data_IF_085006603820
#
_entry.id   IF_085006603820
#
_cell.length_a   1.000
_cell.length_b   1.000
_cell.length_c   1.000
_cell.angle_alpha   90.00
_cell.angle_beta   90.00
_cell.angle_gamma   90.00
#
_symmetry.space_group_name_H-M   'P 1'
#
loop_
_entity.id
_entity.type
_entity.pdbx_description
1 polymer ?
#
# COMPACT_ATOMS: atom_id res chain seq x y z
N UNK A 1 46.96 -24.15 12.29
CA UNK A 1 46.29 -23.45 12.98
C UNK A 1 46.50 -21.90 12.68
N UNK A 2 45.18 -21.54 13.09
CA UNK A 2 45.31 -20.28 12.56
C UNK A 2 45.43 -19.61 11.43
N UNK A 3 44.30 -18.43 10.80
CA UNK A 3 43.42 -17.94 11.39
C UNK A 3 42.65 -17.17 10.37
N UNK A 4 41.31 -16.26 10.83
CA UNK A 4 40.45 -15.43 10.00
C UNK A 4 40.81 -14.08 9.79
N UNK A 5 40.83 -13.63 8.78
CA UNK A 5 40.05 -12.17 8.64
C UNK A 5 39.47 -11.32 7.51
N UNK A 6 38.50 -11.22 7.28
CA UNK A 6 38.33 -9.49 6.74
C UNK A 6 38.06 -9.70 5.37
N UNK A 7 37.27 -10.86 4.95
CA UNK A 7 36.69 -10.14 3.60
C UNK A 7 35.48 -9.01 3.15
N UNK A 8 35.91 -7.73 3.66
CA UNK A 8 34.81 -7.38 3.58
C UNK A 8 34.39 -6.26 2.92
N UNK A 9 34.99 -6.23 1.04
CA UNK A 9 35.07 -5.33 0.19
C UNK A 9 34.45 -6.22 -1.36
N UNK A 10 33.80 -7.28 -0.92
CA UNK A 10 33.55 -8.43 -2.24
C UNK A 10 32.49 -8.35 -2.90
N UNK A 11 31.14 -7.74 -2.30
CA UNK A 11 29.34 -8.17 -2.96
C UNK A 11 28.88 -7.28 -3.05
N UNK A 12 29.13 -6.57 -4.30
CA UNK A 12 29.06 -5.06 -4.89
C UNK A 12 29.14 -4.86 -6.62
N UNK A 13 28.16 -6.46 -6.85
CA UNK A 13 28.17 -6.75 -8.44
C UNK A 13 27.14 -7.58 -8.88
N UNK A 14 25.91 -8.54 -8.21
CA UNK A 14 25.50 -9.17 -8.74
C UNK A 14 23.77 -8.47 -8.57
N UNK A 15 23.61 -7.44 -7.64
CA UNK A 15 22.40 -6.96 -7.95
C UNK A 15 22.42 -6.20 -9.48
N UNK A 16 22.96 -5.67 -10.26
CA UNK A 16 23.30 -5.08 -11.34
C UNK A 16 22.79 -5.82 -12.37
N UNK A 17 22.23 -6.93 -12.93
CA UNK A 17 22.55 -7.59 -14.02
C UNK A 17 21.54 -8.85 -14.15
N UNK A 18 20.42 -8.35 -13.27
CA UNK A 18 19.34 -9.29 -13.53
C UNK A 18 17.50 -8.87 -13.37
N UNK A 19 17.68 -7.57 -13.44
CA UNK A 19 16.38 -7.14 -13.50
C UNK A 19 15.52 -6.26 -14.45
N UNK A 20 15.78 -6.67 -15.19
CA UNK A 20 15.45 -6.36 -17.02
C UNK A 20 14.42 -6.77 -17.35
N UNK A 21 13.51 -8.20 -16.92
CA UNK A 21 12.25 -8.32 -17.09
C UNK A 21 11.11 -7.96 -17.03
N UNK A 22 11.09 -7.82 -15.33
CA UNK A 22 9.77 -8.28 -14.38
C UNK A 22 9.43 -6.95 -13.80
N UNK A 23 10.14 -6.14 -13.37
CA UNK A 23 10.24 -4.73 -12.29
C UNK A 23 9.34 -3.06 -13.24
N UNK A 24 8.69 -3.67 -14.23
CA UNK A 24 7.70 -2.96 -15.01
C UNK A 24 6.11 -2.64 -13.98
N UNK A 25 5.54 -2.99 -12.92
CA UNK A 25 4.53 -2.83 -12.11
C UNK A 25 5.24 -2.80 -10.56
N UNK A 26 5.04 -1.54 -10.68
CA UNK A 26 4.33 -0.50 -9.72
C UNK A 26 4.24 -0.90 -7.76
N UNK A 27 4.98 -0.20 -7.45
CA UNK A 27 5.33 -0.41 -5.75
C UNK A 27 4.37 0.82 -4.59
N UNK A 28 4.02 0.84 -3.62
CA UNK A 28 3.54 1.91 -3.09
C UNK A 28 2.24 1.39 -1.91
N UNK A 29 1.24 1.49 0.05
CA UNK A 29 1.00 3.09 -0.34
C UNK A 29 -0.18 2.80 1.22
N UNK A 30 0.12 4.01 1.89
CA UNK A 30 -1.28 4.65 2.58
C UNK A 30 -1.17 4.19 3.93
N UNK A 31 -1.87 4.60 5.06
CA UNK A 31 -3.10 5.08 5.70
C UNK A 31 -3.24 5.52 7.34
N UNK A 32 -3.88 6.49 7.24
CA UNK A 32 -4.39 6.57 9.39
C UNK A 32 -5.37 6.16 9.57
N UNK A 33 -5.76 6.11 10.76
CA UNK A 33 -7.17 5.86 11.29
C UNK A 33 -7.21 6.07 12.49
N UNK A 34 -8.66 6.53 13.10
CA UNK A 34 -8.96 6.52 14.59
C UNK A 34 -8.64 8.06 15.05
N UNK A 35 -9.38 9.10 15.20
CA UNK A 35 -9.19 10.53 15.84
C UNK A 35 -9.37 9.56 17.85
N UNK A 36 -8.40 9.89 18.41
CA UNK A 36 -8.87 9.50 20.04
C UNK A 36 -8.90 11.21 20.50
N UNK A 37 -9.90 11.74 20.84
CA UNK A 37 -9.40 13.24 22.07
C UNK A 37 -8.38 12.91 22.77
N UNK A 38 -7.44 12.89 22.87
CA UNK A 38 -5.94 12.87 24.51
C UNK A 38 -7.10 13.78 25.20
N UNK A 39 -7.78 14.54 26.40
CA UNK A 39 -7.91 15.46 27.01
C UNK A 39 -7.28 15.59 28.51
N UNK A 40 -6.29 16.32 28.74
CA UNK A 40 -5.83 16.26 29.95
C UNK A 40 -6.27 16.80 31.09
N UNK A 41 -5.96 15.55 31.64
CA UNK A 41 -6.75 15.24 33.40
C UNK A 41 -6.21 16.52 34.09
N UNK A 42 -6.20 17.12 34.24
CA UNK A 42 -5.40 18.55 35.10
C UNK A 42 -6.02 18.31 37.01
N UNK A 43 -5.47 17.54 37.54
CA UNK A 43 -6.18 17.60 38.91
C UNK A 43 -5.61 18.76 39.52
N UNK A 44 -6.34 19.90 39.31
CA UNK A 44 -6.06 21.18 39.94
C UNK A 44 -4.94 22.33 39.73
N UNK A 45 -5.02 23.33 40.32
CA UNK A 45 -3.85 24.34 40.62
C UNK A 45 -2.65 23.45 41.07
N UNK A 46 -1.31 23.63 40.33
CA UNK A 46 -0.49 23.39 41.39
C UNK A 46 0.48 22.29 41.03
N UNK A 47 -0.12 20.93 40.59
CA UNK A 47 0.55 19.87 40.37
C UNK A 47 0.57 19.43 38.91
N UNK A 48 1.94 19.05 39.05
CA UNK A 48 2.84 18.62 37.27
C UNK A 48 1.82 17.64 36.76
N UNK A 49 1.44 17.53 35.43
CA UNK A 49 0.70 16.58 34.23
C UNK A 49 2.38 15.53 34.28
N UNK A 50 1.44 14.60 34.29
CA UNK A 50 1.73 12.78 34.14
C UNK A 50 1.15 12.31 32.91
N UNK A 51 2.28 12.32 32.06
CA UNK A 51 1.33 11.65 30.52
C UNK A 51 1.95 9.95 31.17
N UNK A 52 0.84 9.34 31.69
CA UNK A 52 1.29 7.54 32.31
C UNK A 52 0.28 6.67 30.83
N UNK A 53 1.47 6.06 30.07
CA UNK A 53 1.46 5.27 29.24
C UNK A 53 1.27 3.97 30.06
N UNK A 54 0.22 3.61 30.52
CA UNK A 54 -0.81 2.23 30.70
C UNK A 54 -1.01 1.38 29.49
N UNK A 55 -0.02 0.40 29.33
CA UNK A 55 0.11 -0.28 28.01
C UNK A 55 -1.23 -1.39 27.63
N UNK A 56 -1.59 -1.19 26.24
CA UNK A 56 -3.29 -1.47 26.47
C UNK A 56 -3.60 -1.46 24.79
N UNK A 57 -2.39 -1.72 23.85
CA UNK A 57 -2.85 -1.30 21.77
C UNK A 57 -2.64 -3.11 21.64
N UNK A 58 -2.75 -4.30 22.07
CA UNK A 58 -3.18 -4.79 21.49
C UNK A 58 -4.43 -5.97 21.47
N UNK A 59 -5.01 -5.13 22.32
CA UNK A 59 -6.41 -5.80 22.54
C UNK A 59 -7.91 -4.82 21.22
N UNK A 60 -7.27 -3.68 21.05
CA UNK A 60 -8.17 -2.76 19.96
C UNK A 60 -8.15 -3.54 18.80
N UNK A 61 -6.60 -3.61 18.30
CA UNK A 61 -6.75 -4.13 16.52
C UNK A 61 -7.27 -5.74 16.44
N UNK A 62 -7.32 -6.84 17.32
CA UNK A 62 -7.82 -7.77 17.70
C UNK A 62 -9.56 -7.64 17.42
N UNK A 63 -10.09 -6.53 17.73
CA UNK A 63 -11.01 -5.72 17.61
C UNK A 63 -11.43 -5.72 15.91
N UNK A 64 -11.06 -4.99 15.72
CA UNK A 64 -11.21 -4.36 14.30
C UNK A 64 -10.78 -5.45 13.44
N UNK A 65 -10.22 -6.37 13.83
CA UNK A 65 -10.25 -7.27 13.16
C UNK A 65 -11.29 -7.93 12.65
N UNK A 66 -11.54 -8.61 14.23
CA UNK A 66 -13.17 -8.96 13.88
C UNK A 66 -14.05 -8.26 13.35
N UNK A 67 -14.56 -7.07 13.37
CA UNK A 67 -15.40 -6.08 12.86
C UNK A 67 -15.40 -6.52 11.36
N UNK A 68 -14.08 -6.21 10.80
CA UNK A 68 -14.10 -6.06 9.15
C UNK A 68 -14.02 -7.91 9.21
N UNK A 69 -13.48 -8.13 9.79
CA UNK A 69 -13.95 -9.78 9.31
C UNK A 69 -15.45 -10.70 9.53
N UNK A 70 -16.00 -9.98 10.08
CA UNK A 70 -17.79 -9.80 10.37
C UNK A 70 -18.15 -9.37 8.94
N UNK A 71 -18.17 -7.97 8.55
CA UNK A 71 -18.47 -7.54 7.50
C UNK A 71 -17.72 -8.25 6.21
N UNK A 72 -16.71 -8.91 5.83
CA UNK A 72 -16.61 -9.36 4.89
C UNK A 72 -17.24 -10.91 4.84
N UNK A 73 -17.52 -11.23 5.94
CA UNK A 73 -18.24 -12.77 6.25
C UNK A 73 -19.47 -12.33 5.83
N UNK A 74 -20.38 -11.45 6.21
CA UNK A 74 -21.31 -11.18 5.75
C UNK A 74 -21.80 -10.83 4.33
N UNK A 75 -20.98 -10.18 3.51
CA UNK A 75 -20.62 -10.12 2.23
C UNK A 75 -20.26 -11.08 1.52
N UNK A 76 -19.87 -11.91 2.20
CA UNK A 76 -19.63 -13.17 1.53
C UNK A 76 -20.67 -14.50 1.54
N UNK A 77 -21.56 -14.59 2.95
CA UNK A 77 -22.88 -14.94 3.09
C UNK A 77 -24.12 -14.74 2.09
N UNK A 78 -23.90 -13.84 1.49
CA UNK A 78 -25.25 -13.44 0.75
C UNK A 78 -25.04 -14.07 -0.60
N UNK A 79 -25.98 -14.95 -0.86
CA UNK A 79 -25.83 -15.46 -2.21
C UNK A 79 -25.88 -14.63 -3.64
N UNK A 80 -25.04 -15.03 -4.38
CA UNK A 80 -24.64 -14.52 -6.11
C UNK A 80 -26.02 -14.26 -6.30
N UNK A 81 -26.87 -13.41 -6.26
CA UNK A 81 -28.28 -13.41 -6.34
C UNK A 81 -27.87 -12.52 -7.99
N UNK A 82 -28.34 -12.82 -8.91
CA UNK A 82 -28.14 -12.21 -10.34
C UNK A 82 -29.34 -10.67 -9.91
N UNK A 83 -28.72 -9.98 -8.76
CA UNK A 83 -29.07 -8.37 -9.61
C UNK A 83 -29.27 -7.77 -11.16
N UNK A 84 -30.29 -8.03 -11.64
CA UNK A 84 -30.21 -8.12 -12.62
C UNK A 84 -30.73 -6.36 -12.61
N UNK A 85 -29.75 -5.41 -12.38
CA UNK A 85 -29.81 -3.85 -12.79
C UNK A 85 -29.38 -4.46 -14.41
N UNK A 86 -31.03 -3.60 -15.07
CA UNK A 86 -31.17 -4.84 -16.70
C UNK A 86 -29.87 -4.07 -17.15
N UNK A 87 -29.81 -4.98 -18.44
CA UNK A 87 -28.35 -5.01 -18.94
C UNK A 87 -28.95 -3.71 -20.11
N UNK A 88 -28.35 -2.62 -19.90
CA UNK A 88 -27.94 -1.53 -20.71
C UNK A 88 -26.92 -2.20 -21.57
N UNK A 89 -27.55 -2.86 -22.45
CA UNK A 89 -26.95 -3.12 -23.52
C UNK A 89 -26.44 -1.80 -24.25
N UNK A 90 -24.79 -1.32 -24.21
CA UNK A 90 -24.71 -0.48 -24.77
C UNK A 90 -24.20 0.05 -26.14
N UNK A 91 -25.97 0.79 -26.41
CA UNK A 91 -25.84 1.14 -27.67
C UNK A 91 -24.56 1.29 -28.49
N UNK A 92 -24.39 1.33 -29.58
CA UNK A 92 -23.36 2.06 -30.38
C UNK A 92 -22.11 3.47 -29.98
N UNK A 93 -23.50 4.21 -29.90
CA UNK A 93 -23.24 5.41 -28.94
C UNK A 93 -22.87 5.65 -27.74
N UNK A 94 -23.10 4.65 -27.00
CA UNK A 94 -22.69 4.45 -25.63
C UNK A 94 -21.01 4.74 -25.45
N UNK A 95 -20.47 3.78 -26.72
CA UNK A 95 -19.04 3.53 -26.79
C UNK A 95 -18.45 4.77 -26.75
N UNK A 96 -19.00 5.48 -27.28
CA UNK A 96 -18.34 6.96 -27.41
C UNK A 96 -17.84 8.19 -26.67
N UNK A 97 -18.58 7.08 -24.98
CA UNK A 97 -18.03 8.32 -23.76
C UNK A 97 -17.88 7.41 -22.65
N UNK A 98 -17.80 5.62 -23.24
CA UNK A 98 -17.37 4.59 -22.37
C UNK A 98 -16.19 4.92 -21.37
N UNK A 99 -16.29 4.82 -20.29
CA UNK A 99 -14.98 5.00 -18.66
C UNK A 99 -14.54 3.58 -18.77
N UNK A 100 -13.27 3.31 -17.98
CA UNK A 100 -12.90 1.95 -17.75
C UNK A 100 -13.69 1.54 -16.40
N UNK A 101 -13.75 2.37 -15.58
CA UNK A 101 -14.84 1.59 -14.37
C UNK A 101 -15.85 0.96 -14.73
N UNK A 102 -17.11 1.80 -15.86
CA UNK A 102 -18.44 1.15 -16.44
C UNK A 102 -17.78 0.10 -17.16
N UNK A 103 -16.62 0.21 -18.31
CA UNK A 103 -16.60 -1.44 -18.73
C UNK A 103 -15.70 -2.43 -18.08
N UNK A 104 -14.92 -2.37 -16.96
CA UNK A 104 -15.09 -3.51 -15.96
C UNK A 104 -16.43 -3.99 -15.41
N UNK A 105 -17.00 -2.78 -14.61
CA UNK A 105 -18.00 -3.18 -14.34
C UNK A 105 -19.37 -4.08 -14.85
N UNK A 106 -19.64 -3.66 -16.28
CA UNK A 106 -20.43 -4.48 -17.45
C UNK A 106 -19.76 -4.98 -17.85
N UNK A 107 -18.71 -6.24 -17.47
CA UNK A 107 -18.35 -7.20 -18.16
C UNK A 107 -19.03 -8.79 -18.03
N UNK A 108 -19.78 -9.16 -19.03
CA UNK A 108 -20.63 -10.27 -18.81
C UNK A 108 -20.10 -11.46 -17.66
N UNK A 109 -20.86 -11.95 -17.05
CA UNK A 109 -20.10 -13.19 -16.08
C UNK A 109 -20.57 -14.31 -17.12
N UNK A 110 -19.37 -15.24 -17.61
CA UNK A 110 -19.39 -16.31 -17.96
C UNK A 110 -19.58 -17.71 -17.36
N UNK A 111 -20.30 -18.43 -17.53
CA UNK A 111 -20.37 -20.10 -16.72
C UNK A 111 -19.21 -21.09 -17.12
N UNK A 112 -18.96 -21.89 -16.23
CA UNK A 112 -18.10 -22.80 -16.46
C UNK A 112 -16.52 -22.43 -15.70
N UNK A 113 -15.60 -22.89 -16.00
CA UNK A 113 -14.03 -22.84 -16.60
C UNK A 113 -13.57 -22.39 -17.14
N UNK A 114 -13.95 -21.61 -18.47
CA UNK A 114 -13.65 -21.06 -19.62
C UNK A 114 -12.06 -20.67 -19.64
N UNK A 115 -11.41 -20.53 -20.98
CA UNK A 115 -10.25 -20.83 -20.69
C UNK A 115 -9.78 -19.78 -20.42
N UNK A 116 -9.79 -18.52 -20.24
CA UNK A 116 -9.05 -16.59 -19.36
C UNK A 116 -9.67 -17.15 -17.90
N UNK A 117 -10.22 -17.55 -17.57
CA UNK A 117 -10.78 -18.24 -15.95
C UNK A 117 -9.06 -19.06 -15.74
N UNK A 118 -9.14 -20.06 -16.11
CA UNK A 118 -7.54 -21.08 -16.13
C UNK A 118 -6.62 -20.24 -16.19
N UNK A 119 -6.63 -19.16 -17.20
CA UNK A 119 -5.35 -18.46 -17.83
C UNK A 119 -4.78 -17.32 -16.51
N UNK A 120 -5.91 -16.59 -16.05
CA UNK A 120 -5.95 -15.20 -14.88
C UNK A 120 -5.52 -16.12 -13.84
N UNK A 121 -6.41 -16.94 -13.24
CA UNK A 121 -6.06 -18.13 -12.45
C UNK A 121 -4.82 -18.41 -11.84
N UNK A 122 -4.48 -19.11 -13.23
CA UNK A 122 -2.87 -19.83 -13.16
C UNK A 122 -2.06 -18.73 -13.00
N UNK A 123 -2.55 -17.44 -13.66
CA UNK A 123 -1.20 -16.48 -13.42
C UNK A 123 -1.35 -15.93 -11.96
N UNK A 124 -2.19 -15.98 -11.68
CA UNK A 124 -2.62 -15.98 -10.12
C UNK A 124 -1.68 -16.22 -8.67
N UNK A 125 -2.02 -17.49 -9.40
CA UNK A 125 -1.27 -18.57 -8.66
C UNK A 125 0.32 -18.57 -9.19
N UNK A 126 0.65 -18.39 -10.32
CA UNK A 126 1.91 -18.53 -10.44
C UNK A 126 2.68 -17.21 -10.40
N UNK A 127 2.66 -16.18 -10.77
CA UNK A 127 2.87 -14.69 -10.01
C UNK A 127 2.87 -14.27 -8.82
N UNK A 128 2.05 -14.76 -8.01
CA UNK A 128 2.30 -15.02 -6.38
C UNK A 128 3.10 -15.78 -6.08
N UNK A 129 3.09 -17.46 -5.79
CA UNK A 129 3.51 -18.22 -6.08
C UNK A 129 5.35 -18.29 -6.04
N UNK A 130 5.38 -17.65 -7.42
CA UNK A 130 7.02 -17.46 -8.10
C UNK A 130 7.29 -16.39 -7.24
N UNK A 131 6.73 -15.36 -7.09
CA UNK A 131 7.36 -14.05 -6.23
C UNK A 131 7.73 -14.28 -4.87
N UNK A 132 6.94 -15.18 -4.19
CA UNK A 132 7.20 -15.29 -2.79
C UNK A 132 8.03 -16.35 -2.77
N UNK A 133 8.28 -17.66 -4.04
CA UNK A 133 9.61 -18.34 -3.56
C UNK A 133 10.78 -17.46 -4.03
N UNK A 134 10.80 -16.64 -4.87
CA UNK A 134 11.89 -15.31 -5.42
C UNK A 134 12.27 -14.97 -4.24
N UNK A 135 11.81 -14.23 -3.58
CA UNK A 135 11.31 -13.56 -2.34
C UNK A 135 12.50 -14.51 -1.60
N UNK A 136 12.08 -15.30 -0.79
CA UNK A 136 12.71 -16.40 -0.31
C UNK A 136 14.29 -16.69 -0.60
N UNK A 137 14.38 -16.32 -1.80
CA UNK A 137 15.62 -16.93 -2.61
C UNK A 137 16.37 -15.88 -2.69
N UNK A 138 16.17 -14.83 -2.66
CA UNK A 138 16.75 -13.65 -2.71
C UNK A 138 16.93 -12.48 -2.08
N UNK A 139 16.07 -12.60 -0.96
CA UNK A 139 16.17 -11.72 0.46
C UNK A 139 16.37 -12.22 1.36
N UNK A 140 15.67 -13.65 1.88
CA UNK A 140 15.80 -14.40 3.18
C UNK A 140 16.62 -15.22 3.07
N UNK A 141 17.15 -15.81 2.31
CA UNK A 141 18.13 -16.97 1.91
C UNK A 141 19.72 -16.56 2.91
N UNK A 142 19.98 -15.50 2.87
CA UNK A 142 21.37 -15.19 3.51
C UNK A 142 21.06 -14.89 4.78
N UNK A 143 20.14 -14.39 5.20
CA UNK A 143 20.17 -14.55 6.68
C UNK A 143 19.56 -15.66 7.43
N UNK A 144 19.83 -15.88 9.24
CA UNK A 144 19.48 -17.31 9.52
C UNK A 144 17.84 -17.26 9.52
N UNK A 145 17.48 -18.01 9.71
CA UNK A 145 16.04 -18.53 10.14
C UNK A 145 15.61 -19.18 11.70
N UNK A 146 14.98 -18.45 12.04
CA UNK A 146 14.02 -18.69 13.13
C UNK A 146 13.14 -19.30 13.48
N UNK A 147 12.99 -19.93 14.45
CA UNK A 147 11.57 -20.58 15.01
C UNK A 147 10.33 -18.88 14.63
N UNK A 148 9.08 -19.66 14.59
CA UNK A 148 8.23 -18.68 14.49
C UNK A 148 7.99 -17.70 15.20
N UNK A 149 8.19 -16.20 15.31
CA UNK A 149 8.28 -14.97 17.18
C UNK A 149 7.41 -13.96 16.09
N UNK A 150 7.18 -13.02 17.14
CA UNK A 150 6.33 -11.87 16.40
C UNK A 150 7.10 -10.86 17.15
N UNK A 151 7.25 -9.94 16.04
CA UNK A 151 7.63 -8.19 17.32
C UNK A 151 6.49 -7.43 17.32
N UNK A 152 7.08 -6.09 17.48
CA UNK A 152 6.23 -4.55 17.54
C UNK A 152 6.50 -3.30 17.20
N UNK A 153 6.34 -3.25 15.57
CA UNK A 153 6.75 -1.96 14.59
C UNK A 153 6.09 -1.22 14.71
N UNK A 154 4.64 -1.34 15.44
CA UNK A 154 3.64 -0.06 14.81
C UNK A 154 4.35 1.61 15.25
N UNK A 155 5.31 1.47 16.10
CA UNK A 155 6.41 3.05 16.21
C UNK A 155 6.65 3.39 14.78
N UNK A 156 7.50 2.20 13.91
CA UNK A 156 8.32 2.45 13.05
C UNK A 156 8.43 3.37 11.90
N UNK A 157 8.96 3.81 10.90
CA UNK A 157 8.99 4.93 9.64
C UNK A 157 7.70 5.61 10.03
N UNK A 158 7.51 6.35 10.74
CA UNK A 158 6.18 7.42 11.01
C UNK A 158 5.14 6.45 10.59
N UNK A 159 4.77 5.24 10.42
CA UNK A 159 3.76 4.18 10.11
C UNK A 159 4.15 3.96 8.46
N UNK A 160 4.49 4.91 7.63
CA UNK A 160 5.16 4.76 6.53
C UNK A 160 4.97 3.46 5.98
N UNK A 161 5.93 2.20 6.44
CA UNK A 161 5.68 1.08 6.17
C UNK A 161 4.42 0.29 6.47
N UNK A 162 3.92 0.16 7.61
CA UNK A 162 2.02 -0.57 7.78
C UNK A 162 0.92 0.44 6.74
N UNK A 163 1.41 1.01 6.41
CA UNK A 163 0.84 2.58 5.39
C UNK A 163 0.66 1.76 4.10
N UNK A 164 2.10 1.82 3.90
CA UNK A 164 2.68 0.69 2.29
C UNK A 164 1.94 -0.68 2.62
N UNK A 165 1.85 -1.30 3.14
CA UNK A 165 1.15 -2.76 3.20
C UNK A 165 -0.17 -2.82 2.63
N UNK A 166 -1.18 -1.61 3.27
CA UNK A 166 -2.97 -1.46 2.73
C UNK A 166 -2.66 -1.34 1.69
N UNK A 167 -2.00 -0.35 1.01
CA UNK A 167 -2.42 -0.16 -0.62
C UNK A 167 -1.40 -1.73 -1.12
N UNK A 168 -0.62 -2.43 -0.71
CA UNK A 168 0.14 -3.28 -1.40
C UNK A 168 -1.01 -4.53 -2.18
N UNK A 169 -1.84 -4.59 -0.77
CA UNK A 169 -3.40 -5.29 -0.87
C UNK A 169 -3.99 -4.77 -1.45
N UNK A 170 -4.69 -3.41 -1.39
CA UNK A 170 -5.75 -2.88 -2.33
C UNK A 170 -5.49 -2.79 -3.55
N UNK A 171 -4.52 -2.54 -3.79
CA UNK A 171 -3.76 -2.18 -5.75
C UNK A 171 -3.85 -3.60 -6.47
N UNK A 172 -3.24 -4.73 -5.48
CA UNK A 172 -3.87 -5.70 -6.14
C UNK A 172 -4.85 -6.15 -6.15
N UNK A 173 -5.58 -6.24 -4.96
CA UNK A 173 -7.09 -6.18 -5.30
C UNK A 173 -7.86 -5.48 -6.61
N UNK A 174 -7.43 -3.98 -6.76
CA UNK A 174 -7.86 -3.34 -7.71
C UNK A 174 -7.51 -3.72 -8.95
N UNK A 175 -6.03 -3.76 -9.58
CA UNK A 175 -5.62 -4.69 -10.88
C UNK A 175 -5.95 -6.14 -10.81
N UNK A 176 -6.44 -6.78 -10.05
CA UNK A 176 -6.57 -8.32 -9.60
C UNK A 176 -8.10 -8.46 -10.26
N UNK A 177 -9.39 -7.42 -9.55
CA UNK A 177 -10.53 -7.77 -10.05
C UNK A 177 -10.82 -7.38 -11.35
N UNK A 178 -9.91 -6.71 -11.94
CA UNK A 178 -9.94 -6.56 -13.26
C UNK A 178 -9.52 -7.47 -14.60
N UNK A 179 -9.00 -7.92 -13.82
CA UNK A 179 -8.51 -9.44 -14.35
C UNK A 179 -9.81 -10.50 -14.41
N UNK A 180 -9.88 -10.41 -13.28
CA UNK A 180 -11.24 -11.32 -12.94
C UNK A 180 -12.59 -10.95 -13.66
N UNK A 181 -12.75 -9.97 -14.13
CA UNK A 181 -14.24 -9.57 -14.00
C UNK A 181 -13.62 -9.56 -16.01
N UNK A 182 -12.32 -9.54 -16.58
CA UNK A 182 -12.30 -9.52 -17.83
C UNK A 182 -12.32 -11.02 -17.96
N UNK A 183 -11.94 -11.97 -17.64
CA UNK A 183 -11.88 -13.24 -17.29
C UNK A 183 -13.29 -14.35 -17.64
N UNK A 184 -13.93 -13.21 -16.39
CA UNK A 184 -15.95 -13.39 -16.82
C UNK A 184 -16.41 -13.99 -15.31
N UNK A 185 -15.71 -13.67 -14.54
CA UNK A 185 -16.39 -13.70 -12.80
C UNK A 185 -17.65 -12.93 -12.35
N UNK A 186 -18.05 -13.48 -11.52
CA UNK A 186 -19.37 -12.06 -10.73
C UNK A 186 -18.39 -10.79 -9.97
N UNK A 187 -19.18 -10.14 -9.65
CA UNK A 187 -18.56 -9.12 -8.68
C UNK A 187 -18.15 -9.50 -7.42
N UNK A 188 -18.98 -10.23 -6.60
CA UNK A 188 -18.74 -11.08 -6.00
C UNK A 188 -17.41 -11.74 -5.71
N UNK A 189 -17.61 -12.70 -6.60
CA UNK A 189 -16.10 -13.89 -7.03
C UNK A 189 -15.02 -13.30 -7.32
N UNK A 190 -15.44 -12.21 -8.38
CA UNK A 190 -13.95 -11.57 -8.58
C UNK A 190 -13.37 -10.56 -7.62
N UNK A 191 -14.19 -9.92 -6.50
CA UNK A 191 -13.59 -9.54 -5.51
C UNK A 191 -13.07 -10.16 -4.24
N UNK A 192 -13.69 -11.28 -3.96
CA UNK A 192 -13.31 -12.38 -2.89
C UNK A 192 -11.79 -13.15 -3.76
N UNK A 193 -11.73 -13.48 -5.01
CA UNK A 193 -10.26 -13.85 -5.46
C UNK A 193 -9.27 -13.00 -5.21
N UNK A 194 -9.24 -11.49 -5.52
CA UNK A 194 -8.37 -10.18 -5.37
C UNK A 194 -8.20 -9.76 -4.54
N UNK A 195 -9.09 -9.81 -3.57
CA UNK A 195 -9.09 -9.52 -1.89
C UNK A 195 -7.89 -10.27 -1.10
N UNK A 196 -8.94 -11.77 -1.67
CA UNK A 196 -7.86 -12.87 -0.89
C UNK A 196 -6.69 -13.04 -1.35
N UNK A 197 -6.17 -13.19 -2.86
CA UNK A 197 -4.80 -13.58 -3.02
C UNK A 197 -4.18 -12.24 -2.73
N UNK A 198 -4.47 -10.93 -2.79
CA UNK A 198 -3.32 -10.17 -2.47
C UNK A 198 -3.06 -10.05 -1.04
N UNK A 199 -4.32 -10.38 0.04
CA UNK A 199 -4.25 -10.77 1.03
C UNK A 199 -3.15 -11.76 1.47
N UNK A 200 -3.41 -13.15 0.99
CA UNK A 200 -2.54 -13.98 1.25
C UNK A 200 -1.60 -13.86 0.82
N UNK A 201 -0.66 -12.71 -0.32
CA UNK A 201 0.60 -12.50 -0.51
C UNK A 201 1.37 -11.81 0.15
N UNK A 202 0.90 -10.99 0.83
CA UNK A 202 1.18 -10.05 1.66
C UNK A 202 1.28 -10.76 3.03
N UNK A 203 0.71 -11.40 3.91
CA UNK A 203 0.61 -12.23 4.96
C UNK A 203 1.28 -13.45 4.22
N UNK A 204 1.60 -14.03 3.35
CA UNK A 204 2.71 -14.74 2.95
C UNK A 204 4.11 -14.00 2.89
N UNK A 205 4.58 -12.96 3.01
CA UNK A 205 5.48 -11.98 2.75
C UNK A 205 5.92 -12.01 4.73
N UNK A 206 4.93 -11.43 5.62
CA UNK A 206 4.43 -11.12 6.88
C UNK A 206 5.47 -12.92 7.60
N UNK A 207 4.46 -13.85 7.04
CA UNK A 207 5.28 -15.39 7.26
C UNK A 207 6.91 -15.58 7.38
N UNK A 208 7.06 -15.23 5.94
CA UNK A 208 8.89 -15.13 5.50
C UNK A 208 9.40 -14.55 6.78
N UNK A 209 8.67 -13.41 7.20
CA UNK A 209 9.66 -12.41 8.39
C UNK A 209 9.37 -12.97 9.01
N UNK A 210 8.80 -13.29 10.16
CA UNK A 210 7.97 -14.47 11.14
C UNK A 210 9.33 -15.59 11.26
N UNK A 211 9.85 -16.08 10.34
CA UNK A 211 10.78 -17.00 9.82
C UNK A 211 12.31 -16.50 9.75
N UNK A 212 12.61 -14.93 9.74
CA UNK A 212 13.81 -14.55 9.96
C UNK A 212 14.72 -14.32 11.38
N UNK A 213 15.85 -13.96 11.75
CA UNK A 213 16.24 -14.21 12.68
C UNK A 213 16.54 -11.99 13.15
N UNK A 214 16.14 -11.66 11.55
CA UNK A 214 16.67 -10.14 11.49
C UNK A 214 15.26 -10.10 11.44
N UNK A 215 13.85 -10.48 11.18
CA UNK A 215 13.06 -9.54 11.00
C UNK A 215 11.81 -10.52 11.96
N UNK A 216 10.78 -10.02 12.21
CA UNK A 216 9.61 -11.29 12.76
C UNK A 216 8.31 -10.67 12.23
N UNK A 217 7.27 -11.72 12.78
CA UNK A 217 5.65 -11.32 12.07
C UNK A 217 5.10 -10.05 12.94
N UNK A 218 4.97 -9.08 12.20
CA UNK A 218 4.28 -7.84 12.97
C UNK A 218 2.68 -8.10 12.66
N UNK A 219 1.80 -7.57 13.93
CA UNK A 219 0.64 -7.59 14.29
C UNK A 219 0.09 -6.55 13.24
N UNK A 220 1.07 -5.09 13.24
CA UNK A 220 0.88 -3.64 12.89
C UNK A 220 0.34 -4.03 10.72
N UNK A 221 1.46 -4.91 10.22
CA UNK A 221 1.27 -4.73 8.75
C UNK A 221 0.34 -5.84 8.48
N UNK A 222 0.32 -7.05 9.23
CA UNK A 222 -1.13 -8.08 8.54
C UNK A 222 -2.55 -7.34 8.98
N UNK A 223 -2.37 -6.39 10.47
CA UNK A 223 -3.78 -5.45 10.68
C UNK A 223 -3.64 -5.11 9.18
N UNK A 224 -2.59 -4.31 8.84
CA UNK A 224 -2.88 -2.99 7.38
C UNK A 224 -3.34 -3.96 6.00
N UNK A 225 -2.62 -4.75 5.57
CA UNK A 225 -2.94 -5.96 4.70
C UNK A 225 -4.29 -6.00 4.48
N UNK A 226 -4.98 -6.50 6.25
CA UNK A 226 -6.57 -7.04 6.18
C UNK A 226 -7.28 -5.80 6.07
N UNK A 227 -6.52 -4.29 6.36
CA UNK A 227 -7.81 -3.25 6.04
C UNK A 227 -7.55 -3.01 4.47
N UNK A 228 -6.41 -3.16 3.94
CA UNK A 228 -6.07 -3.01 2.38
C UNK A 228 -7.17 -4.16 1.51
N UNK A 229 -7.48 -5.08 2.42
CA UNK A 229 -8.30 -6.31 1.41
C UNK A 229 -9.60 -5.37 1.81
N UNK A 230 -9.57 -5.37 2.96
CA UNK A 230 -11.21 -4.67 3.29
C UNK A 230 -12.03 -3.42 2.37
N UNK A 231 -10.72 -2.21 2.64
CA UNK A 231 -11.19 -0.92 1.79
C UNK A 231 -11.52 -1.38 0.49
N UNK A 232 -11.33 -2.55 -0.12
CA UNK A 232 -11.16 -2.66 -1.71
C UNK A 232 -12.39 -3.40 -1.61
N UNK A 233 -12.74 -5.01 -0.53
CA UNK A 233 -13.59 -5.69 -1.07
C UNK A 233 -15.01 -4.96 -0.39
N UNK A 234 -15.15 -4.27 0.54
CA UNK A 234 -16.73 -3.52 1.48
C UNK A 234 -17.02 -2.97 0.50
N UNK A 235 -16.08 -1.92 -0.24
CA UNK A 235 -16.63 -0.57 -1.08
C UNK A 235 -17.48 -1.87 -2.76
N UNK A 236 -16.76 -3.03 -3.16
CA UNK A 236 -17.07 -3.62 -4.33
C UNK A 236 -18.65 -4.72 -4.04
N UNK A 237 -18.32 -5.13 -2.89
CA UNK A 237 -19.74 -6.03 -2.14
C UNK A 237 -20.55 -4.81 -2.19
N UNK A 238 -20.80 -3.81 -1.53
CA UNK A 238 -21.87 -3.09 -0.72
C UNK A 238 -22.07 -2.14 -2.01
N UNK A 239 -21.38 -1.81 -2.78
CA UNK A 239 -21.85 -0.50 -4.08
C UNK A 239 -21.56 -1.22 -5.48
N UNK A 240 -20.76 -2.08 -5.75
CA UNK A 240 -20.37 -2.51 -7.05
C UNK A 240 -19.79 -1.61 -7.96
N UNK A 241 -19.01 -0.69 -7.41
CA UNK A 241 -17.49 0.62 -7.36
C UNK A 241 -16.83 1.04 -6.66
N UNK A 242 -15.51 1.30 -7.03
CA UNK A 242 -15.24 2.25 -5.89
C UNK A 242 -15.06 3.46 -5.42
N UNK A 243 -15.48 3.64 -4.45
CA UNK A 243 -15.83 5.22 -4.12
C UNK A 243 -14.95 6.20 -3.61
N UNK A 244 -13.85 5.42 -2.89
CA UNK A 244 -12.51 5.97 -2.54
C UNK A 244 -11.67 5.13 -3.08
N UNK A 245 -10.61 5.63 -3.75
CA UNK A 245 -9.30 5.19 -4.12
C UNK A 245 -7.51 5.36 -3.47
N UNK A 246 -7.19 4.08 -2.96
CA UNK A 246 -5.88 4.56 -2.22
C UNK A 246 -5.00 4.41 -3.44
N UNK A 247 -3.85 5.66 -3.52
CA UNK A 247 -3.04 6.22 -4.48
C UNK A 247 -1.51 6.60 -3.67
N UNK A 248 -0.36 6.08 -4.61
CA UNK A 248 0.75 6.95 -4.82
C UNK A 248 1.09 7.93 -5.36
N UNK A 249 1.91 8.91 -5.02
CA UNK A 249 2.87 9.52 -5.93
C UNK A 249 4.39 9.46 -4.97
N UNK A 250 5.34 9.43 -5.86
CA UNK A 250 7.05 9.45 -4.75
C UNK A 250 7.54 10.48 -5.49
N UNK A 251 8.18 11.39 -4.71
CA UNK A 251 9.49 12.35 -5.31
C UNK A 251 10.73 11.91 -5.37
N UNK A 252 11.41 11.25 -6.19
CA UNK A 252 12.61 10.48 -5.54
C UNK A 252 13.87 11.37 -5.50
N UNK A 253 14.71 11.79 -4.39
CA UNK A 253 15.35 13.04 -4.18
C UNK A 253 16.98 12.76 -4.29
N UNK A 254 17.63 13.12 -4.24
CA UNK A 254 19.28 13.25 -3.95
C UNK A 254 19.45 13.92 -2.46
N UNK A 255 20.53 13.15 -1.65
CA UNK A 255 20.51 13.67 -0.36
C UNK A 255 21.91 14.16 -0.52
N UNK A 256 22.38 15.18 0.54
CA UNK A 256 23.45 15.53 1.07
C UNK A 256 24.55 15.26 1.00
N UNK A 257 25.52 15.26 0.97
CA UNK A 257 27.12 14.45 0.99
C UNK A 257 27.19 13.80 2.62
N UNK A 258 26.31 14.76 3.09
CA UNK A 258 26.78 13.85 4.96
C UNK A 258 25.87 12.25 4.92
N UNK A 259 24.20 12.31 4.48
CA UNK A 259 23.50 12.12 4.08
C UNK A 259 23.12 10.86 3.43
N UNK A 260 23.77 10.81 2.34
CA UNK A 260 23.81 10.17 0.87
C UNK A 260 24.66 8.76 1.14
N UNK A 261 25.66 8.22 2.44
CA UNK A 261 26.28 7.24 2.46
C UNK A 261 24.52 6.41 3.36
N UNK A 262 23.96 7.20 4.31
CA UNK A 262 22.82 6.37 4.95
C UNK A 262 21.89 5.87 4.03
N UNK A 263 21.71 7.04 3.74
CA UNK A 263 20.20 7.02 2.59
C UNK A 263 20.51 5.71 1.39
N UNK A 264 21.86 5.56 1.08
CA UNK A 264 22.35 4.40 -0.01
C UNK A 264 22.35 3.19 0.60
N UNK A 265 22.92 2.72 2.29
CA UNK A 265 22.86 2.06 3.00
C UNK A 265 21.16 1.04 3.35
N UNK A 266 20.07 2.15 3.61
CA UNK A 266 19.04 1.98 4.14
C UNK A 266 18.30 2.00 2.59
N UNK A 267 18.38 2.59 1.78
CA UNK A 267 16.97 2.69 0.38
C UNK A 267 17.73 2.20 -0.61
N UNK A 268 19.21 2.32 -1.12
CA UNK A 268 19.62 1.51 -2.43
C UNK A 268 20.13 2.88 -2.87
N UNK A 269 20.60 2.56 -4.20
CA UNK A 269 21.31 3.47 -5.04
C UNK A 269 20.25 3.57 -5.89
N UNK A 270 19.48 2.26 -6.74
CA UNK A 270 18.85 2.74 -7.81
C UNK A 270 17.20 3.43 -7.61
N UNK A 271 16.55 3.55 -8.69
CA UNK A 271 15.04 4.18 -8.77
C UNK A 271 13.89 2.91 -7.86
N UNK A 272 14.17 1.76 -8.29
CA UNK A 272 13.36 1.16 -7.85
C UNK A 272 13.33 0.79 -6.51
N UNK A 273 14.96 0.59 -5.45
CA UNK A 273 14.98 0.62 -4.71
C UNK A 273 14.65 1.80 -3.59
N UNK A 274 14.29 2.53 -4.29
CA UNK A 274 14.42 4.32 -3.68
C UNK A 274 12.46 4.25 -3.84
N UNK A 275 11.79 3.90 -4.63
CA UNK A 275 10.52 4.13 -4.51
C UNK A 275 9.52 3.32 -3.98
N UNK A 276 10.22 1.66 -3.33
CA UNK A 276 10.06 0.89 -2.53
C UNK A 276 10.42 1.24 -0.68
N UNK A 277 11.73 1.55 -1.00
CA UNK A 277 12.48 2.14 0.65
C UNK A 277 12.56 3.56 1.14
N UNK A 278 12.74 4.61 0.48
CA UNK A 278 12.98 5.56 0.89
C UNK A 278 11.72 6.43 1.24
N UNK A 279 10.81 5.93 2.19
CA UNK A 279 9.80 6.42 2.84
C UNK A 279 9.71 8.27 3.35
N UNK A 280 10.80 8.60 2.99
CA UNK A 280 11.06 10.27 3.24
C UNK A 280 10.45 10.81 1.57
N UNK A 281 10.53 10.18 0.37
CA UNK A 281 10.08 9.94 -0.77
C UNK A 281 8.71 9.84 -1.21
N UNK A 282 7.70 9.10 -0.59
CA UNK A 282 6.71 8.77 -0.99
C UNK A 282 5.89 9.02 0.08
N UNK A 283 4.42 9.77 -1.02
CA UNK A 283 3.21 9.94 -0.35
C UNK A 283 2.29 9.38 -0.94
N UNK A 284 1.06 9.30 0.46
CA UNK A 284 0.41 8.39 0.22
C UNK A 284 -1.00 9.00 0.53
N UNK A 285 -2.39 8.44 -0.26
CA UNK A 285 -3.50 9.40 -0.62
C UNK A 285 -4.50 8.23 -0.59
N UNK A 286 -5.80 8.84 0.38
CA UNK A 286 -7.44 8.32 0.09
C UNK A 286 -7.52 9.77 -0.74
N UNK A 287 -8.43 9.60 -1.66
CA UNK A 287 -9.07 10.17 -3.08
C UNK A 287 -10.76 9.82 -2.77
N UNK A 288 -11.26 11.01 -3.15
CA UNK A 288 -12.80 11.27 -2.46
C UNK A 288 -13.56 11.55 -3.89
N UNK A 289 -14.39 11.09 -4.34
CA UNK A 289 -15.43 12.03 -5.15
C UNK A 289 -16.22 13.36 -4.60
N UNK A 290 -15.96 14.37 -5.83
CA UNK A 290 -16.60 15.63 -5.40
C UNK A 290 -18.06 15.42 -5.37
N UNK A 291 -18.73 16.70 -4.55
CA UNK A 291 -20.64 16.23 -4.57
C UNK A 291 -21.16 16.49 -5.86
N UNK A 292 -22.27 15.58 -6.12
CA UNK A 292 -22.66 15.51 -7.61
C UNK A 292 -23.41 17.18 -7.59
N UNK A 293 -23.93 17.84 -6.50
CA UNK A 293 -24.46 18.68 -6.22
C UNK A 293 -23.17 20.16 -7.24
N UNK A 294 -22.22 20.05 -7.59
CA UNK A 294 -20.79 20.80 -8.18
C UNK A 294 -20.98 20.99 -9.34
N UNK A 295 -21.91 19.96 -9.89
CA UNK A 295 -21.69 19.48 -11.57
C UNK A 295 -20.50 19.45 -12.04
N UNK A 296 -19.66 19.18 -11.47
CA UNK A 296 -17.84 18.87 -11.82
C UNK A 296 -17.81 17.37 -12.67
N UNK A 297 -16.88 17.16 -13.26
CA UNK A 297 -16.47 16.07 -14.17
C UNK A 297 -16.42 14.87 -13.36
N UNK A 298 -16.82 13.61 -13.22
CA UNK A 298 -16.51 12.51 -12.50
C UNK A 298 -14.98 11.50 -11.74
N UNK A 299 -14.46 12.02 -12.81
CA UNK A 299 -12.61 12.12 -13.30
C UNK A 299 -11.83 13.27 -12.23
N UNK A 300 -12.63 13.86 -11.95
CA UNK A 300 -11.87 15.26 -11.30
C UNK A 300 -12.30 14.99 -9.17
N UNK A 301 -11.32 15.35 -8.52
CA UNK A 301 -11.49 14.29 -7.34
C UNK A 301 -10.74 15.62 -6.59
N UNK A 302 -10.56 15.02 -4.70
CA UNK A 302 -10.18 15.90 -3.88
C UNK A 302 -9.13 14.57 -2.98
N UNK A 303 -8.33 14.60 -2.76
CA UNK A 303 -7.23 13.87 -1.93
C UNK A 303 -6.64 14.23 -0.95
N UNK A 304 -6.94 13.57 0.38
CA UNK A 304 -5.70 13.90 1.38
C UNK A 304 -4.65 13.00 1.13
N UNK A 305 -3.50 13.08 1.48
CA UNK A 305 -2.18 12.66 1.23
C UNK A 305 -1.82 12.66 2.91
N UNK A 306 -1.17 11.56 2.97
CA UNK A 306 -0.21 11.32 4.29
C UNK A 306 1.71 10.98 3.78
N UNK A 307 2.80 11.39 4.72
CA UNK A 307 3.57 11.34 3.98
C UNK A 307 4.56 11.45 4.90
N UNK A 308 5.57 11.31 5.15
CA UNK A 308 7.17 11.68 6.35
C UNK A 308 7.88 12.32 5.64
N UNK A 309 9.30 12.97 6.83
CA UNK A 309 10.18 12.72 6.61
C UNK A 309 11.15 13.28 8.03
N UNK A 310 12.76 13.36 7.21
CA UNK A 310 13.84 13.11 8.66
C UNK A 310 14.10 12.15 8.41
N UNK A 311 13.62 10.81 8.25
CA UNK A 311 14.02 9.55 8.65
C UNK A 311 15.01 8.65 7.96
N UNK A 312 16.06 8.17 9.14
CA UNK A 312 17.44 7.92 8.72
C UNK A 312 17.60 6.61 9.75
N UNK A 313 16.10 5.84 10.18
CA UNK A 313 16.13 4.40 11.14
C UNK A 313 14.62 4.26 11.55
N UNK A 314 14.70 3.15 12.20
CA UNK A 314 13.35 2.78 12.20
C UNK A 314 12.55 3.75 13.46
N UNK A 315 13.21 3.90 14.26
CA UNK A 315 12.52 4.25 15.37
C UNK A 315 13.15 6.06 15.60
N UNK A 316 14.13 6.21 15.77
CA UNK A 316 15.19 7.05 15.82
C UNK A 316 16.00 7.14 14.58
N UNK A 317 16.84 8.46 14.63
CA UNK A 317 17.69 8.85 13.71
C UNK A 317 19.45 8.33 14.21
N UNK A 318 19.33 6.94 14.59
CA UNK A 318 20.67 6.53 15.10
C UNK A 318 20.48 4.70 15.18
N UNK A 319 21.77 4.43 14.73
CA UNK A 319 22.10 3.28 14.50
C UNK A 319 23.17 2.45 15.31
N UNK A 320 23.56 1.60 15.27
CA UNK A 320 24.46 0.50 15.87
C UNK A 320 24.90 -0.16 14.50
N UNK A 321 26.50 -0.97 15.35
CA UNK A 321 27.30 -1.98 14.33
C UNK A 321 26.65 -2.93 15.01
N UNK A 322 27.17 -4.19 14.79
CA UNK A 322 26.97 -5.36 15.30
C UNK A 322 27.75 -5.63 16.74
N UNK A 323 28.71 -4.85 16.55
CA UNK A 323 29.47 -4.89 18.35
C UNK A 323 28.87 -3.99 19.34
N UNK A 324 27.64 -2.99 19.06
CA UNK A 324 26.83 -2.32 19.92
C UNK A 324 27.16 -0.85 19.67
N UNK A 325 28.37 -0.59 19.18
CA UNK A 325 29.39 0.94 18.77
C UNK A 325 28.12 1.58 17.87
N UNK A 326 27.77 2.73 18.30
CA UNK A 326 27.09 4.06 17.69
C UNK A 326 27.38 4.24 16.07
N UNK A 327 26.80 3.59 15.18
CA UNK A 327 27.38 3.68 13.59
C UNK A 327 26.70 4.87 12.69
N UNK A 328 25.91 5.29 13.03
CA UNK A 328 25.11 6.53 12.70
C UNK A 328 24.27 7.16 14.03
N UNK A 329 24.35 8.47 14.29
CA UNK A 329 23.53 9.64 15.47
C UNK A 329 23.27 10.75 14.54
N UNK A 330 22.03 11.13 13.90
CA UNK A 330 21.77 12.69 13.57
C UNK A 330 20.34 12.94 14.09
N UNK A 331 20.23 12.84 15.66
CA UNK A 331 19.16 13.38 16.46
C UNK A 331 19.16 14.68 16.03
N UNK A 332 19.30 15.67 15.31
CA UNK A 332 19.21 17.00 15.54
C UNK A 332 18.12 16.65 14.07
N UNK A 333 18.39 15.68 13.15
CA UNK A 333 17.20 15.72 12.25
C UNK A 333 15.87 15.03 12.59
N UNK A 334 15.04 16.42 12.69
CA UNK A 334 14.03 16.03 13.23
C UNK A 334 13.19 14.76 12.21
N UNK A 335 12.30 13.38 12.67
CA UNK A 335 11.65 13.24 11.99
C UNK A 335 10.17 13.92 12.32
N UNK A 336 9.55 13.70 11.48
CA UNK A 336 7.96 14.10 11.07
C UNK A 336 6.97 13.40 10.32
N UNK A 337 5.63 13.81 10.34
CA UNK A 337 4.57 13.30 9.66
C UNK A 337 3.84 15.05 8.79
N UNK A 338 3.53 14.32 7.44
CA UNK A 338 3.16 15.42 6.55
C UNK A 338 2.01 15.06 5.79
N UNK A 339 1.01 16.15 6.20
CA UNK A 339 -0.22 16.12 6.11
C UNK A 339 -0.57 16.68 4.52
N UNK A 340 -1.35 15.83 3.62
CA UNK A 340 -1.68 17.02 2.27
C UNK A 340 -2.74 17.05 2.11
N UNK A 341 -3.47 18.04 1.06
CA UNK A 341 -4.72 18.34 0.47
C UNK A 341 -4.13 19.06 -0.56
N UNK A 342 -4.71 18.14 -1.81
CA UNK A 342 -4.77 17.77 -3.33
C UNK A 342 -5.53 17.65 -4.33
N UNK A 343 -5.89 18.18 -5.16
CA UNK A 343 -6.54 17.82 -6.11
C UNK A 343 -6.27 16.70 -6.88
N UNK A 344 -7.15 15.42 -7.80
CA UNK A 344 -6.94 14.65 -7.65
C UNK A 344 -7.73 13.79 -9.11
N UNK A 345 -7.09 13.04 -10.18
CA UNK A 345 -7.81 12.61 -11.19
C UNK A 345 -7.88 11.01 -10.98
N UNK A 346 -9.16 10.90 -11.04
CA UNK A 346 -9.08 8.63 -11.52
C UNK A 346 -9.68 9.14 -12.73
N UNK A 347 -8.51 8.32 -13.17
CA UNK A 347 -8.31 7.72 -14.99
C UNK A 347 -9.38 6.96 -15.08
N UNK A 348 -9.74 6.34 -14.31
CA UNK A 348 -11.31 5.22 -14.71
C UNK A 348 -12.23 5.47 -14.48
N UNK A 349 -12.69 7.28 -14.65
CA UNK A 349 -13.64 8.02 -15.03
C UNK A 349 -13.58 8.50 -16.16
N UNK A 350 -12.83 8.56 -16.93
CA UNK A 350 -12.09 9.34 -18.29
C UNK A 350 -12.59 8.47 -18.98
N UNK A 351 -13.78 8.96 -20.11
CA UNK A 351 -14.85 8.59 -21.08
C UNK A 351 -13.10 8.41 -22.23
N UNK A 352 -12.84 7.51 -22.98
CA UNK A 352 -12.28 6.80 -23.70
C UNK A 352 -12.34 6.25 -25.43
N UNK A 353 -12.40 5.80 -26.46
CA UNK A 353 -13.09 5.02 -27.32
C UNK A 353 -11.82 3.46 -27.63
N UNK A 354 -10.21 3.83 -27.14
CA UNK A 354 -9.79 3.20 -27.02
C UNK A 354 -9.63 2.06 -25.90
N UNK A 355 -9.79 0.85 -26.03
CA UNK A 355 -9.42 -0.71 -25.30
C UNK A 355 -8.70 -0.59 -24.35
N UNK A 356 -6.89 -0.33 -25.20
CA UNK A 356 -6.24 -0.60 -24.54
C UNK A 356 -5.84 0.94 -23.39
N UNK A 357 -6.18 2.24 -24.25
CA UNK A 357 -6.08 3.35 -22.49
C UNK A 357 -7.47 3.06 -21.72
N UNK A 358 -8.39 2.23 -21.75
CA UNK A 358 -9.27 1.96 -20.78
C UNK A 358 -8.16 1.29 -19.86
N UNK A 359 -7.74 0.26 -20.35
CA UNK A 359 -6.69 -1.12 -20.09
C UNK A 359 -5.83 -0.01 -18.79
N UNK A 360 -4.98 0.86 -19.50
CA UNK A 360 -4.12 1.45 -18.91
C UNK A 360 -4.59 2.56 -18.11
N UNK A 361 -5.36 3.50 -18.24
CA UNK A 361 -6.28 3.76 -16.91
C UNK A 361 -6.71 3.50 -15.94
N UNK A 362 -7.04 1.92 -16.00
CA UNK A 362 -7.94 0.90 -15.12
C UNK A 362 -6.53 1.26 -13.89
N UNK A 363 -5.62 0.77 -14.24
CA UNK A 363 -4.25 -0.12 -14.12
C UNK A 363 -3.28 0.81 -13.57
N UNK A 364 -3.26 1.94 -14.07
CA UNK A 364 -2.81 3.12 -13.86
C UNK A 364 -2.83 3.96 -12.56
N UNK A 365 -4.59 3.86 -12.02
CA UNK A 365 -5.29 4.52 -11.27
C UNK A 365 -4.71 4.27 -9.99
N UNK A 366 -3.85 3.26 -10.14
CA UNK A 366 -3.27 3.14 -8.55
C UNK A 366 -2.20 4.38 -8.02
N UNK A 367 -2.01 5.41 -9.11
CA UNK A 367 -1.11 6.66 -9.00
C UNK A 367 -1.79 7.69 -8.84
N UNK A 368 -1.56 8.60 -7.81
CA UNK A 368 -1.58 9.89 -7.93
C UNK A 368 -0.65 10.29 -9.10
N UNK A 369 -1.29 11.24 -9.84
CA UNK A 369 -0.26 12.50 -10.58
C UNK A 369 -0.22 13.44 -10.37
N UNK A 370 1.42 14.15 -10.93
CA UNK A 370 1.81 15.92 -10.06
C UNK A 370 0.31 16.90 -10.37
N UNK A 371 0.26 17.47 -9.33
CA UNK A 371 -0.65 18.51 -8.86
C UNK A 371 -0.20 19.44 -7.69
N UNK A 372 -0.99 20.88 -7.94
CA UNK A 372 -0.80 21.18 -6.67
C UNK A 372 -0.99 20.57 -5.61
N UNK A 373 -0.40 21.07 -4.02
CA UNK A 373 -0.54 20.71 -2.95
C UNK A 373 -0.76 21.75 -2.03
N UNK A 374 -1.58 21.28 -0.66
CA UNK A 374 -1.62 22.16 0.83
C UNK A 374 -0.81 20.86 1.24
N UNK A 375 0.50 21.28 1.90
CA UNK A 375 1.27 20.41 3.16
C UNK A 375 0.54 21.65 4.41
N UNK A 376 0.74 20.38 5.40
CA UNK A 376 0.54 21.06 6.87
C UNK A 376 1.94 19.91 7.52
N UNK A 377 2.60 20.48 8.05
CA UNK A 377 3.54 19.62 8.68
C UNK A 377 4.80 20.40 9.67
N UNK A 378 5.11 20.38 10.81
CA UNK A 378 6.14 21.01 11.31
C UNK A 378 5.36 21.75 12.42
N UNK A 379 3.95 22.14 11.93
CA UNK A 379 3.09 23.08 12.88
C UNK A 379 2.93 24.51 11.86
N UNK A 380 3.21 24.28 10.29
CA UNK A 380 2.88 25.49 9.37
C UNK A 380 2.31 24.36 8.17
N UNK A 381 2.17 25.55 7.80
CA UNK A 381 1.56 25.32 5.79
C UNK A 381 2.00 25.64 4.99
N UNK A 382 2.41 25.12 3.83
CA UNK A 382 3.38 25.13 2.95
C UNK A 382 2.74 24.99 1.51
N UNK A 383 1.98 26.04 0.19
CA UNK A 383 1.81 25.86 -0.96
C UNK A 383 2.89 25.41 -1.92
N UNK A 384 2.45 24.04 -2.43
CA UNK A 384 3.44 23.46 -3.80
C UNK A 384 2.29 23.81 -4.85
N UNK A 385 2.99 24.39 -5.92
CA UNK A 385 2.40 24.79 -7.11
C UNK A 385 2.30 23.16 -8.08
N UNK A 386 3.28 22.83 -8.35
CA UNK A 386 3.31 21.60 -8.98
C UNK A 386 3.89 20.51 -7.70
N UNK A 387 3.43 18.89 -7.01
CA UNK A 387 3.96 18.45 -5.93
C UNK A 387 4.36 16.79 -7.01
N UNK A 388 5.24 16.19 -6.07
CA UNK A 388 5.79 15.00 -6.94
C UNK A 388 6.01 15.01 -8.57
#
# INVERSE_FOLDING_TARGET
>A
MVGLELTHRAFRFFIESSVEPVLYFLCNCCIHIALIFVYPLCKGPGKPCRCEFTGMYIWPVKKLCIVIFSFLFLGAAAQDTPALKPIVVARPDNFRKATAAAMVSAKPVTDGFGRRKVLVDGMAVGIYGGMLAWLNGAWYKDYEHSAFHTFNDIGEWQQMDKVGHAWSVYSMSHIGYGLWRWSGYSNKKATLLAAGSGLAFMLGVEYLDGRSAEWGWSWGDAGADLFGAALFATQQLCWGEQKFRLKFSAHPRSYGPELAPRARQLFGSSLQNKLLKDYNTQTYWLSFPLPAAWKLPKWLRISVGYGADGMFGGYENRDKDANGNVSFSRPDIKRFRQWYLAPDIDLTQIPTKSKLLRSVFYSINILKFPAPSLEFSNGSFKGHLLHF
#
